data_IF_302674354851
#
_entry.id   IF_302674354851
#
_cell.length_a   1.000
_cell.length_b   1.000
_cell.length_c   1.000
_cell.angle_alpha   90.00
_cell.angle_beta   90.00
_cell.angle_gamma   90.00
#
_symmetry.space_group_name_H-M   'P 1'
#
loop_
_entity.id
_entity.type
_entity.pdbx_description
1 polymer ?
#
# COMPACT_ATOMS: atom_id res chain seq x y z
N UNK A 1 32.80 2.74 -32.04
CA UNK A 1 30.96 3.41 -31.86
C UNK A 1 30.01 2.40 -31.68
N UNK A 2 30.06 1.29 -33.23
CA UNK A 2 28.64 0.45 -33.07
C UNK A 2 28.63 -0.68 -31.88
N UNK A 3 29.95 -1.22 -31.06
CA UNK A 3 30.22 -1.89 -30.34
C UNK A 3 29.51 -1.30 -29.04
N UNK A 4 29.89 -0.54 -28.85
CA UNK A 4 29.55 0.14 -27.51
C UNK A 4 28.11 0.35 -27.32
N UNK A 5 27.81 0.55 -28.30
CA UNK A 5 25.91 1.66 -28.58
C UNK A 5 25.16 -0.51 -28.49
N UNK A 6 25.45 -1.45 -28.99
CA UNK A 6 25.41 -2.38 -28.70
C UNK A 6 25.25 -2.90 -27.20
N UNK A 7 26.28 -2.89 -26.54
CA UNK A 7 26.76 -3.09 -25.50
C UNK A 7 25.71 -2.31 -24.56
N UNK A 8 25.26 -1.56 -24.61
CA UNK A 8 24.58 -0.21 -23.64
C UNK A 8 23.21 -0.73 -23.86
N UNK A 9 22.59 -0.89 -25.39
CA UNK A 9 20.93 -0.96 -25.49
C UNK A 9 20.53 -1.95 -25.31
N UNK A 10 21.52 -2.97 -25.81
CA UNK A 10 21.00 -4.45 -25.65
C UNK A 10 20.40 -5.12 -24.16
N UNK A 11 21.04 -5.14 -23.17
CA UNK A 11 20.20 -5.47 -22.25
C UNK A 11 19.27 -4.66 -21.78
N UNK A 12 19.14 -3.34 -22.19
CA UNK A 12 17.98 -2.42 -22.00
C UNK A 12 16.46 -2.92 -22.81
N UNK A 13 17.11 -3.50 -23.35
CA UNK A 13 15.89 -4.15 -24.91
C UNK A 13 15.07 -6.01 -24.15
N UNK A 14 16.29 -6.01 -23.58
CA UNK A 14 16.00 -7.30 -23.11
C UNK A 14 15.54 -7.50 -21.99
N UNK A 15 15.38 -7.00 -21.16
CA UNK A 15 14.19 -6.56 -19.46
C UNK A 15 13.46 -5.90 -20.15
N UNK A 16 13.20 -4.78 -20.81
CA UNK A 16 12.34 -4.12 -20.94
C UNK A 16 11.50 -5.31 -21.91
N UNK A 17 11.77 -5.97 -22.67
CA UNK A 17 10.80 -7.31 -23.24
C UNK A 17 10.46 -8.27 -22.23
N UNK A 18 11.21 -8.43 -21.17
CA UNK A 18 10.86 -9.19 -19.87
C UNK A 18 9.87 -8.81 -19.33
N UNK A 19 10.32 -7.18 -18.73
CA UNK A 19 9.45 -7.22 -18.06
C UNK A 19 7.45 -6.66 -18.85
N UNK A 20 7.94 -6.49 -20.18
CA UNK A 20 6.32 -6.59 -20.91
C UNK A 20 6.05 -7.53 -20.90
N UNK A 21 6.31 -8.98 -21.38
CA UNK A 21 5.86 -10.43 -21.56
C UNK A 21 5.83 -10.87 -19.95
N UNK A 22 6.27 -10.31 -18.67
CA UNK A 22 5.30 -10.40 -17.34
C UNK A 22 5.02 -10.29 -17.05
N UNK A 23 4.26 -8.71 -17.72
CA UNK A 23 3.08 -7.96 -17.68
C UNK A 23 1.80 -8.52 -18.20
N UNK A 24 2.03 -8.91 -19.40
CA UNK A 24 1.17 -9.59 -20.80
C UNK A 24 0.36 -11.25 -20.44
N UNK A 25 1.74 -12.13 -19.92
CA UNK A 25 1.57 -13.35 -19.48
C UNK A 25 0.92 -13.58 -18.41
N UNK A 26 0.04 -14.00 -17.63
CA UNK A 26 -0.59 -14.28 -16.13
C UNK A 26 0.40 -15.53 -15.53
N UNK A 27 0.65 -16.00 -16.36
CA UNK A 27 1.78 -17.02 -15.87
C UNK A 27 2.74 -16.88 -15.43
N UNK A 28 3.33 -15.37 -16.45
CA UNK A 28 4.92 -15.40 -15.71
C UNK A 28 4.52 -14.05 -14.58
N UNK A 29 3.58 -13.65 -14.49
CA UNK A 29 3.41 -12.74 -13.22
C UNK A 29 2.99 -13.21 -12.22
N UNK A 30 2.31 -14.83 -11.88
CA UNK A 30 2.08 -15.45 -10.76
C UNK A 30 3.61 -15.90 -10.53
N UNK A 31 4.30 -16.71 -11.94
CA UNK A 31 6.06 -16.99 -11.03
C UNK A 31 6.27 -16.12 -10.79
N UNK A 32 6.89 -14.66 -11.27
CA UNK A 32 7.34 -13.68 -10.51
C UNK A 32 6.79 -13.06 -9.18
N UNK A 33 5.32 -13.41 -8.99
CA UNK A 33 5.29 -12.62 -7.99
C UNK A 33 5.04 -14.06 -6.50
N UNK A 34 5.12 -15.13 -6.75
CA UNK A 34 5.17 -16.40 -6.21
C UNK A 34 6.80 -16.77 -5.85
N UNK A 35 7.37 -16.71 -6.86
CA UNK A 35 9.00 -17.00 -6.29
C UNK A 35 10.05 -16.22 -6.66
N UNK A 36 10.11 -15.08 -7.75
CA UNK A 36 11.44 -14.08 -7.69
C UNK A 36 11.22 -13.34 -6.48
N UNK A 37 9.80 -12.13 -6.34
CA UNK A 37 9.82 -11.15 -5.91
C UNK A 37 10.26 -11.79 -4.32
N UNK A 38 9.67 -12.59 -3.36
CA UNK A 38 10.69 -12.44 -1.87
C UNK A 38 11.79 -13.06 -2.32
N UNK A 39 12.50 -13.65 -3.17
CA UNK A 39 14.49 -13.59 -3.21
C UNK A 39 14.31 -11.76 -3.39
N UNK A 40 14.13 -11.25 -4.33
CA UNK A 40 14.61 -9.61 -4.68
C UNK A 40 14.12 -8.55 -3.51
N UNK A 41 12.63 -9.48 -2.72
CA UNK A 41 12.03 -8.63 -1.70
C UNK A 41 13.00 -8.59 -0.09
N UNK A 42 13.76 -10.19 -0.15
CA UNK A 42 14.89 -9.99 0.81
C UNK A 42 16.32 -9.66 0.63
N UNK A 43 16.41 -9.40 -0.52
CA UNK A 43 18.18 -8.93 -1.02
C UNK A 43 17.74 -7.23 -0.44
N UNK A 44 16.76 -6.85 -1.33
CA UNK A 44 16.75 -5.30 -1.08
C UNK A 44 16.43 -4.79 -0.08
N UNK A 45 15.45 -5.26 0.90
CA UNK A 45 15.65 -5.05 2.08
C UNK A 45 16.84 -4.89 3.28
N UNK A 46 17.34 -6.24 2.84
CA UNK A 46 18.71 -6.35 3.74
C UNK A 46 19.59 -5.27 3.40
N UNK A 47 19.70 -4.79 2.35
CA UNK A 47 20.74 -3.82 1.56
C UNK A 47 20.06 -2.56 2.36
N UNK A 48 18.79 -1.85 2.22
CA UNK A 48 18.12 -0.92 2.53
C UNK A 48 18.56 -0.58 4.01
N UNK A 49 18.30 -2.02 4.81
CA UNK A 49 18.33 -2.24 6.22
C UNK A 49 19.72 -1.60 7.09
N UNK A 50 20.58 -1.59 6.09
CA UNK A 50 21.82 -1.27 6.79
C UNK A 50 21.81 0.48 7.15
N UNK A 51 20.77 1.25 6.41
CA UNK A 51 21.26 2.52 6.20
C UNK A 51 19.41 2.86 7.70
N UNK A 52 20.11 3.76 8.01
CA UNK A 52 19.57 4.60 9.67
C UNK A 52 18.09 5.60 8.65
N UNK A 53 17.92 5.57 7.84
CA UNK A 53 17.06 6.63 6.72
C UNK A 53 16.46 5.78 5.40
N UNK A 54 15.67 6.09 4.91
CA UNK A 54 14.82 6.02 3.32
C UNK A 54 15.90 6.33 2.61
N UNK A 55 16.74 5.24 1.76
CA UNK A 55 17.44 5.47 0.73
C UNK A 55 16.79 5.82 -0.29
N UNK A 56 15.24 4.95 -0.81
CA UNK A 56 14.11 4.92 -1.70
C UNK A 56 13.73 6.78 -1.72
N UNK A 57 13.31 7.05 -0.84
CA UNK A 57 12.99 8.48 -0.66
C UNK A 57 14.45 9.30 -1.85
N UNK A 58 15.91 9.51 -1.02
CA UNK A 58 16.90 9.74 -1.38
C UNK A 58 17.06 9.78 -3.24
N UNK A 59 16.57 8.35 -3.26
CA UNK A 59 16.77 8.02 -4.78
C UNK A 59 16.24 8.88 -5.50
N UNK A 60 14.88 9.08 -5.39
CA UNK A 60 13.16 9.84 -6.12
C UNK A 60 14.01 11.13 -6.17
N UNK A 61 14.18 11.26 -5.23
CA UNK A 61 14.22 13.14 -5.12
C UNK A 61 15.98 13.58 -5.76
N UNK A 62 16.67 12.10 -5.72
CA UNK A 62 18.07 12.25 -6.38
C UNK A 62 17.69 12.69 -7.86
N UNK A 63 16.96 11.09 -8.70
CA UNK A 63 16.47 11.06 -9.94
C UNK A 63 16.05 12.28 -10.55
N UNK A 64 14.55 12.59 -9.43
CA UNK A 64 14.33 13.41 -10.31
C UNK A 64 14.86 14.98 -10.40
N UNK A 65 15.72 15.45 -9.57
CA UNK A 65 16.34 16.49 -9.53
C UNK A 65 17.43 16.29 -10.35
N UNK A 66 18.22 15.28 -10.71
CA UNK A 66 19.22 14.43 -11.70
C UNK A 66 18.43 15.29 -13.20
N UNK A 67 17.21 14.57 -13.20
CA UNK A 67 16.70 14.97 -14.86
C UNK A 67 16.24 16.12 -15.08
N UNK A 68 16.12 17.52 -14.25
CA UNK A 68 15.74 18.20 -14.19
C UNK A 68 16.68 19.56 -14.56
N UNK A 69 18.05 18.97 -13.23
CA UNK A 69 19.20 19.61 -13.49
C UNK A 69 20.21 19.70 -14.48
N UNK A 70 20.54 18.21 -15.14
CA UNK A 70 21.29 17.96 -15.74
C UNK A 70 21.28 18.48 -17.17
N UNK A 71 19.92 18.31 -18.11
CA UNK A 71 19.93 19.33 -19.04
C UNK A 71 20.58 20.42 -19.73
N UNK A 72 20.21 21.40 -18.42
CA UNK A 72 20.79 22.73 -18.26
C UNK A 72 22.21 22.46 -18.16
N UNK A 73 22.95 21.33 -16.88
CA UNK A 73 24.41 21.51 -17.00
C UNK A 73 24.93 21.23 -18.14
N UNK A 74 23.95 20.04 -18.84
CA UNK A 74 24.73 18.87 -20.12
C UNK A 74 24.65 20.39 -20.81
N UNK A 75 23.70 20.99 -21.18
CA UNK A 75 23.72 22.19 -22.14
C UNK A 75 25.11 23.43 -22.12
N UNK A 76 25.15 24.16 -20.46
CA UNK A 76 25.58 25.03 -20.29
C UNK A 76 27.42 24.68 -20.50
N UNK A 77 27.46 23.64 -19.81
CA UNK A 77 28.92 23.76 -19.24
C UNK A 77 29.59 22.55 -20.37
N UNK A 78 28.48 21.73 -20.68
CA UNK A 78 29.12 20.42 -21.40
C UNK A 78 29.04 20.78 -23.14
N UNK A 79 28.26 22.22 -23.46
CA UNK A 79 27.74 22.04 -24.61
C UNK A 79 28.01 21.11 -25.75
N UNK A 80 26.34 20.11 -24.77
CA UNK A 80 25.92 18.90 -25.83
C UNK A 80 25.21 19.70 -26.37
N UNK A 81 24.29 18.91 -27.42
CA UNK A 81 22.98 19.22 -28.46
C UNK A 81 21.86 18.60 -27.78
N UNK A 82 20.56 19.06 -27.73
CA UNK A 82 19.45 18.93 -26.74
C UNK A 82 19.04 17.75 -27.35
N UNK A 83 19.36 17.47 -28.66
CA UNK A 83 18.76 15.72 -29.05
C UNK A 83 19.57 14.72 -27.80
N UNK A 84 20.97 14.99 -28.01
CA UNK A 84 21.90 14.12 -27.10
C UNK A 84 21.51 14.14 -25.42
N UNK A 85 21.10 14.69 -25.13
CA UNK A 85 20.77 15.18 -23.57
C UNK A 85 19.41 14.42 -23.41
N UNK A 86 18.41 14.63 -23.92
CA UNK A 86 17.17 13.76 -24.52
C UNK A 86 17.16 12.54 -24.44
N UNK A 87 18.17 11.83 -24.94
CA UNK A 87 18.09 10.73 -25.15
C UNK A 87 18.60 9.81 -24.16
N UNK A 88 19.75 10.74 -23.63
CA UNK A 88 20.64 10.32 -21.99
C UNK A 88 19.44 10.28 -21.28
N UNK A 89 18.81 11.51 -20.91
CA UNK A 89 17.63 11.56 -20.10
C UNK A 89 16.14 10.72 -20.23
N UNK A 90 16.00 10.38 -21.33
CA UNK A 90 15.23 9.03 -21.56
C UNK A 90 15.79 7.77 -21.05
N UNK A 91 17.00 7.15 -22.04
CA UNK A 91 17.85 6.33 -21.60
C UNK A 91 17.44 5.55 -19.71
N UNK A 92 17.82 7.21 -19.23
CA UNK A 92 18.13 7.05 -17.78
C UNK A 92 16.44 6.93 -16.72
N UNK A 93 15.56 7.36 -17.70
CA UNK A 93 14.17 7.08 -17.45
C UNK A 93 13.66 5.24 -17.38
N UNK A 94 14.41 4.94 -18.82
CA UNK A 94 14.20 3.55 -18.70
C UNK A 94 14.85 2.82 -17.71
N UNK A 95 15.44 2.74 -17.64
CA UNK A 95 16.25 2.43 -16.61
C UNK A 95 15.52 2.40 -15.35
N UNK A 96 15.64 3.48 -14.46
CA UNK A 96 14.35 3.27 -13.63
C UNK A 96 13.25 2.99 -13.69
N UNK A 97 12.55 2.46 -14.87
CA UNK A 97 11.57 2.02 -15.54
C UNK A 97 11.32 0.34 -15.06
N UNK A 98 12.44 0.06 -15.91
CA UNK A 98 12.95 -1.24 -15.77
C UNK A 98 13.47 -1.83 -13.97
N UNK A 99 14.02 -0.80 -13.46
CA UNK A 99 14.38 -1.31 -12.05
C UNK A 99 13.22 -1.46 -10.80
N UNK A 100 12.36 -0.30 -11.45
CA UNK A 100 10.95 -0.26 -11.07
C UNK A 100 10.16 -1.89 -10.80
N UNK A 101 10.06 -1.96 -11.96
CA UNK A 101 9.27 -3.29 -12.35
C UNK A 101 9.99 -4.31 -11.92
N UNK A 102 11.16 -4.51 -12.21
CA UNK A 102 12.11 -5.62 -11.55
C UNK A 102 11.98 -5.82 -10.13
N UNK A 103 11.98 -5.12 -9.34
CA UNK A 103 12.60 -4.79 -7.87
C UNK A 103 11.09 -4.89 -7.06
N UNK A 104 9.92 -4.10 -7.46
CA UNK A 104 8.39 -4.50 -6.98
C UNK A 104 7.07 -4.57 -8.27
N UNK A 105 7.00 -3.19 -9.28
CA UNK A 105 6.06 -3.16 -9.93
C UNK A 105 5.36 -4.22 -11.14
N UNK A 106 6.08 -5.46 -11.12
CA UNK A 106 5.65 -6.91 -11.72
C UNK A 106 4.39 -6.99 -10.54
N UNK A 107 4.51 -7.17 -9.37
CA UNK A 107 3.70 -7.73 -8.60
C UNK A 107 2.05 -7.20 -8.75
N UNK A 108 2.09 -5.99 -9.65
CA UNK A 108 0.75 -5.99 -10.39
C UNK A 108 0.25 -6.79 -11.24
N UNK A 109 1.64 -7.80 -11.62
CA UNK A 109 0.96 -8.94 -12.46
C UNK A 109 0.33 -9.72 -12.10
N UNK A 110 0.41 -10.08 -10.88
CA UNK A 110 0.03 -11.22 -9.80
C UNK A 110 -1.41 -11.31 -9.87
N UNK A 111 -1.79 -12.75 -9.91
CA UNK A 111 -3.44 -13.27 -9.53
C UNK A 111 -4.31 -11.99 -8.12
N UNK A 112 -5.35 -11.92 -8.83
CA UNK A 112 -6.07 -11.31 -7.71
C UNK A 112 -6.33 -12.34 -6.25
N UNK A 113 -6.69 -11.27 -5.29
CA UNK A 113 -7.43 -11.95 -3.63
C UNK A 113 -7.99 -13.26 -4.18
N UNK A 114 -8.96 -13.01 -4.97
CA UNK A 114 -10.26 -14.05 -5.22
C UNK A 114 -9.48 -15.41 -5.49
N UNK A 115 -8.51 -15.09 -6.58
CA UNK A 115 -7.59 -16.33 -7.16
C UNK A 115 -6.91 -16.84 -6.86
N UNK A 116 -6.04 -15.84 -5.48
CA UNK A 116 -4.83 -16.85 -4.88
C UNK A 116 -5.65 -17.10 -3.44
N UNK A 117 -6.77 -17.11 -2.91
CA UNK A 117 -6.78 -17.28 -1.16
C UNK A 117 -8.53 -18.78 -1.89
N UNK A 118 -8.60 -18.60 -3.42
CA UNK A 118 -10.00 -19.20 -3.26
C UNK A 118 -10.71 -18.93 -2.94
N UNK A 119 -11.02 -17.83 -1.92
CA UNK A 119 -12.59 -17.37 -1.60
C UNK A 119 -12.96 -16.65 -2.46
N UNK A 120 -14.55 -17.23 -2.28
CA UNK A 120 -15.32 -17.14 -3.85
C UNK A 120 -15.54 -15.40 -4.00
N UNK A 121 -15.99 -14.93 -5.03
CA UNK A 121 -16.27 -13.46 -4.56
C UNK A 121 -17.67 -13.62 -4.11
N UNK A 122 -18.26 -12.51 -3.05
CA UNK A 122 -19.68 -12.38 -2.75
C UNK A 122 -20.19 -10.91 -3.37
N UNK A 123 -20.83 -10.67 -4.32
CA UNK A 123 -21.51 -9.67 -4.53
C UNK A 123 -22.79 -9.01 -3.13
N UNK A 124 -22.47 -8.30 -2.67
CA UNK A 124 -23.51 -7.76 -1.36
C UNK A 124 -24.48 -7.14 -1.57
N UNK A 125 -25.76 -7.03 -1.19
CA UNK A 125 -26.78 -6.46 -1.33
C UNK A 125 -26.88 -5.58 0.03
N UNK A 126 -27.68 -4.86 0.63
CA UNK A 126 -28.06 -4.06 1.57
C UNK A 126 -28.28 -4.13 2.64
N UNK A 127 -28.78 -5.74 2.59
CA UNK A 127 -29.22 -6.56 3.70
C UNK A 127 -27.95 -7.28 4.60
N UNK A 128 -27.00 -7.89 3.50
CA UNK A 128 -25.86 -8.55 3.82
C UNK A 128 -24.60 -7.41 4.54
N UNK A 129 -24.61 -6.44 3.48
CA UNK A 129 -24.13 -5.27 4.37
C UNK A 129 -24.62 -4.63 5.67
N UNK A 130 -25.70 -4.75 6.11
CA UNK A 130 -26.40 -4.43 6.97
C UNK A 130 -25.77 -5.25 8.22
N UNK A 131 -26.15 -6.88 7.83
CA UNK A 131 -25.02 -7.62 8.90
C UNK A 131 -23.88 -7.50 9.38
N UNK A 132 -23.12 -7.02 8.22
CA UNK A 132 -21.40 -6.86 8.14
C UNK A 132 -21.23 -5.70 8.91
N UNK A 133 -22.53 -5.17 9.53
CA UNK A 133 -21.88 -3.54 9.97
C UNK A 133 -22.42 -3.62 11.19
N UNK A 134 -23.32 -4.15 11.12
CA UNK A 134 -23.55 -4.61 13.13
C UNK A 134 -22.95 -5.27 13.84
N UNK A 135 -21.72 -6.52 13.21
CA UNK A 135 -20.65 -7.16 13.66
C UNK A 135 -19.55 -5.98 13.93
N UNK A 136 -19.55 -5.53 12.78
CA UNK A 136 -18.27 -4.39 13.06
C UNK A 136 -18.02 -3.27 13.97
N UNK A 137 -19.82 -2.45 13.96
CA UNK A 137 -19.78 -1.59 15.26
C UNK A 137 -19.52 -2.61 16.21
N UNK A 138 -20.31 -3.40 17.27
CA UNK A 138 -20.07 -4.01 18.00
C UNK A 138 -18.46 -4.24 18.22
N UNK A 139 -17.84 -4.76 17.72
CA UNK A 139 -16.46 -5.17 17.75
C UNK A 139 -15.60 -3.83 17.73
N UNK A 140 -15.94 -2.75 16.98
CA UNK A 140 -15.47 -1.21 16.95
C UNK A 140 -15.50 -0.91 18.28
N UNK A 141 -16.67 -0.90 19.15
CA UNK A 141 -17.17 0.39 20.07
C UNK A 141 -16.28 -0.82 21.29
N UNK A 142 -16.73 -2.38 21.51
CA UNK A 142 -15.94 -3.16 22.03
C UNK A 142 -14.70 -3.29 22.24
N UNK A 143 -13.67 -3.11 21.66
CA UNK A 143 -12.09 -3.05 21.31
C UNK A 143 -11.53 -1.53 21.69
N UNK A 144 -13.14 -0.58 21.94
CA UNK A 144 -12.08 1.07 21.92
C UNK A 144 -11.34 0.98 23.45
N UNK A 145 -10.18 1.74 23.56
CA UNK A 145 -9.35 2.07 23.80
C UNK A 145 -8.57 3.43 23.89
N UNK A 146 -8.40 4.24 25.27
CA UNK A 146 -7.77 5.70 25.20
C UNK A 146 -6.49 5.43 24.56
N UNK A 147 -5.74 6.09 23.20
CA UNK A 147 -4.69 5.37 22.78
C UNK A 147 -3.36 6.72 23.28
N UNK A 148 -3.29 6.55 24.26
CA UNK A 148 -2.16 7.66 24.97
C UNK A 148 -0.33 7.67 24.04
N UNK A 149 -0.19 6.39 23.46
CA UNK A 149 1.29 6.06 22.90
C UNK A 149 0.64 4.61 22.43
N UNK A 150 1.92 4.38 21.46
CA UNK A 150 2.71 3.14 20.58
C UNK A 150 3.69 2.72 21.12
N UNK A 151 4.06 1.24 21.28
CA UNK A 151 5.54 0.51 21.31
C UNK A 151 5.42 0.08 19.59
N UNK A 152 6.16 0.94 19.36
CA UNK A 152 5.93 0.89 18.06
C UNK A 152 6.70 -0.73 17.71
N UNK A 153 7.84 -1.49 18.76
CA UNK A 153 8.51 -2.68 18.50
C UNK A 153 6.97 -3.95 19.24
N UNK A 154 6.73 -2.95 19.70
CA UNK A 154 5.05 -4.25 20.00
C UNK A 154 3.87 -4.50 18.62
N UNK A 155 3.82 -3.08 18.32
CA UNK A 155 3.51 -3.29 16.21
C UNK A 155 3.91 -4.24 15.72
N UNK A 156 5.48 -4.38 15.53
CA UNK A 156 5.98 -4.74 14.61
C UNK A 156 6.14 -6.57 14.86
N UNK A 157 6.29 -6.68 16.13
CA UNK A 157 6.53 -8.42 16.39
C UNK A 157 4.68 -9.23 16.90
N UNK A 158 4.01 -8.38 16.71
CA UNK A 158 2.78 -8.92 16.99
C UNK A 158 2.30 -8.64 15.21
N UNK A 159 2.50 -7.91 14.24
CA UNK A 159 2.29 -7.93 13.17
C UNK A 159 3.12 -9.04 12.46
N UNK A 160 4.35 -9.15 12.48
CA UNK A 160 5.15 -10.12 12.16
C UNK A 160 5.02 -11.55 12.46
N UNK A 161 4.10 -11.95 13.79
CA UNK A 161 4.00 -13.27 14.39
C UNK A 161 2.26 -13.50 13.87
N UNK A 162 1.37 -12.09 13.81
CA UNK A 162 0.16 -12.13 12.71
C UNK A 162 0.04 -12.66 11.46
N UNK A 163 0.80 -12.53 10.80
CA UNK A 163 1.12 -12.44 9.00
C UNK A 163 1.78 -13.77 9.20
N UNK A 164 2.74 -14.51 10.04
CA UNK A 164 3.27 -15.62 9.76
C UNK A 164 2.29 -16.58 10.11
N UNK A 165 0.70 -16.52 10.84
CA UNK A 165 -0.20 -17.47 10.74
C UNK A 165 -1.34 -17.10 9.96
N UNK A 166 -1.47 -15.82 9.24
CA UNK A 166 -2.32 -15.84 8.35
C UNK A 166 -1.51 -16.32 6.61
N UNK A 167 -0.54 -16.42 6.67
CA UNK A 167 -0.09 -16.13 5.46
C UNK A 167 -0.53 -17.37 4.64
N UNK A 168 -0.24 -18.67 4.95
CA UNK A 168 -0.92 -20.30 4.38
C UNK A 168 -2.54 -19.90 4.14
N UNK A 169 -2.70 -19.50 4.90
CA UNK A 169 -4.64 -19.31 4.82
C UNK A 169 -5.43 -18.18 3.46
N UNK A 170 -4.53 -17.13 3.79
CA UNK A 170 -4.83 -15.63 3.09
C UNK A 170 -3.77 -15.38 2.01
N UNK A 171 -3.00 -16.51 1.40
CA UNK A 171 -2.39 -16.64 0.15
C UNK A 171 -1.44 -14.91 -0.04
N UNK A 172 -0.40 -14.49 1.08
CA UNK A 172 0.14 -13.93 1.73
C UNK A 172 1.69 -14.52 1.79
N UNK A 173 2.58 -13.63 1.53
CA UNK A 173 4.06 -14.11 2.02
C UNK A 173 4.25 -13.79 3.53
N UNK A 174 5.43 -14.27 3.94
CA UNK A 174 5.89 -14.33 4.85
C UNK A 174 6.67 -13.09 4.98
N UNK A 175 6.75 -12.51 6.35
CA UNK A 175 7.76 -11.57 6.42
C UNK A 175 9.07 -12.09 6.17
N UNK A 176 10.14 -11.19 5.20
CA UNK A 176 11.44 -11.82 4.76
C UNK A 176 12.45 -11.55 6.09
N UNK A 177 11.76 -10.81 7.28
CA UNK A 177 13.03 -11.09 8.23
C UNK A 177 12.12 -11.25 9.67
N UNK A 178 12.55 -11.37 10.83
CA UNK A 178 11.18 -11.22 12.22
C UNK A 178 11.34 -10.10 12.81
N UNK A 179 12.64 -9.16 12.12
CA UNK A 179 11.87 -7.83 12.44
C UNK A 179 11.91 -6.48 11.30
N UNK A 180 10.94 -6.64 10.19
CA UNK A 180 11.43 -5.89 9.00
C UNK A 180 11.25 -4.45 10.00
N UNK A 181 12.36 -3.37 9.54
CA UNK A 181 12.62 -2.28 9.61
C UNK A 181 11.85 -1.30 9.12
N UNK A 182 10.55 -0.58 9.91
CA UNK A 182 10.09 0.61 9.26
C UNK A 182 10.85 2.23 9.20
N UNK A 183 11.04 2.60 8.64
CA UNK A 183 11.70 4.17 8.53
C UNK A 183 10.47 5.29 8.72
N UNK A 184 11.25 6.13 9.10
CA UNK A 184 10.56 7.40 8.72
C UNK A 184 10.69 8.32 7.43
N UNK A 185 9.75 8.83 6.83
CA UNK A 185 9.75 9.47 5.71
C UNK A 185 10.51 10.67 5.82
N UNK A 186 11.85 10.85 4.65
CA UNK A 186 12.81 12.01 5.15
C UNK A 186 12.08 13.02 4.42
N UNK A 187 11.54 13.20 3.70
CA UNK A 187 10.45 14.53 3.48
C UNK A 187 9.32 14.54 4.11
N UNK A 188 8.81 14.07 5.43
CA UNK A 188 7.73 14.50 5.79
C UNK A 188 6.90 15.61 5.99
N UNK A 189 7.00 16.82 6.34
CA UNK A 189 6.15 17.92 5.74
C UNK A 189 5.59 18.35 4.45
N UNK A 190 6.39 17.88 3.95
CA UNK A 190 6.01 17.73 2.32
C UNK A 190 4.84 16.62 1.66
N UNK A 191 5.02 14.95 2.42
CA UNK A 191 4.35 14.19 2.33
C UNK A 191 2.82 14.38 3.15
N UNK A 192 3.05 14.83 4.25
CA UNK A 192 1.62 15.46 5.10
C UNK A 192 1.04 16.41 4.26
N UNK A 193 1.67 17.02 3.36
CA UNK A 193 0.72 18.19 2.67
C UNK A 193 -0.20 17.62 1.55
N UNK A 194 0.44 16.04 1.25
CA UNK A 194 0.03 15.56 -0.10
C UNK A 194 -1.43 14.49 0.79
N UNK A 195 -1.23 13.80 1.92
CA UNK A 195 -1.81 13.60 2.99
C UNK A 195 -1.72 11.97 2.88
N UNK A 196 -0.21 11.52 2.60
CA UNK A 196 0.25 10.08 2.61
C UNK A 196 0.91 9.92 3.82
N UNK A 197 0.67 8.63 4.23
CA UNK A 197 0.57 8.15 5.82
C UNK A 197 2.09 7.32 5.90
N UNK A 198 1.91 6.49 4.72
CA UNK A 198 2.81 4.99 4.65
C UNK A 198 3.21 5.10 3.38
N UNK A 199 4.31 4.52 3.19
CA UNK A 199 4.89 4.39 1.42
C UNK A 199 5.66 2.81 1.79
N UNK A 200 5.12 1.92 0.55
CA UNK A 200 6.44 1.00 0.25
C UNK A 200 7.32 1.41 -0.66
N UNK A 201 8.82 1.63 -0.09
CA UNK A 201 9.38 2.15 -1.57
C UNK A 201 10.05 1.16 -2.78
N UNK A 202 9.49 1.31 -3.78
CA UNK A 202 9.94 -0.11 -4.48
C UNK A 202 10.78 -0.14 -5.27
N UNK A 203 11.66 0.62 -4.96
CA UNK A 203 13.51 0.28 -5.49
C UNK A 203 14.18 -0.24 -4.82
N UNK A 204 13.87 -0.12 -3.03
CA UNK A 204 14.88 -0.91 -2.23
C UNK A 204 13.97 -2.00 -1.23
N UNK A 205 12.80 -1.78 -1.61
CA UNK A 205 12.05 -2.88 -0.75
C UNK A 205 11.88 -2.47 0.63
N UNK A 206 11.96 -1.20 0.75
CA UNK A 206 11.80 -0.93 2.40
C UNK A 206 10.41 -0.14 2.37
N UNK A 207 10.30 -0.16 3.67
CA UNK A 207 8.88 0.81 3.96
C UNK A 207 9.02 1.72 5.02
N UNK A 208 7.98 2.73 4.69
CA UNK A 208 7.87 3.89 5.24
C UNK A 208 6.69 4.94 6.08
N UNK A 209 7.10 5.00 7.25
CA UNK A 209 6.03 5.87 7.87
C UNK A 209 5.96 7.40 7.96
N UNK A 210 4.69 8.26 7.73
CA UNK A 210 5.02 9.57 8.04
C UNK A 210 5.27 9.64 9.48
N UNK A 211 5.78 10.74 9.63
CA UNK A 211 6.61 11.08 11.05
C UNK A 211 5.15 12.12 11.61
N UNK A 212 4.18 12.52 10.88
CA UNK A 212 3.72 13.06 11.19
C UNK A 212 2.18 12.10 12.25
N UNK A 213 2.55 10.80 12.07
CA UNK A 213 1.47 9.23 12.11
C UNK A 213 0.97 9.92 13.54
N UNK A 214 -0.70 9.72 13.30
CA UNK A 214 -0.74 9.81 14.74
C UNK A 214 -1.11 8.11 15.51
N UNK A 215 -0.53 8.39 17.40
CA UNK A 215 -0.53 6.87 17.43
C UNK A 215 -1.67 5.70 17.37
N UNK A 216 -2.90 6.33 17.10
CA UNK A 216 -4.16 5.55 16.78
C UNK A 216 -4.29 4.94 15.52
N UNK A 217 -3.55 5.73 14.05
CA UNK A 217 -3.00 5.34 12.85
C UNK A 217 -2.14 4.41 12.82
N UNK A 218 -0.94 4.24 13.52
CA UNK A 218 0.15 3.70 13.77
C UNK A 218 0.37 1.96 13.27
N UNK A 219 -0.61 1.53 13.94
CA UNK A 219 -0.79 -0.16 13.50
C UNK A 219 -0.95 -0.75 12.48
N UNK A 220 -2.01 0.23 12.03
CA UNK A 220 -3.14 -0.03 10.91
C UNK A 220 -2.20 0.12 9.36
N UNK A 221 -1.43 1.82 9.67
CA UNK A 221 -0.25 2.28 8.72
C UNK A 221 0.47 0.62 8.81
N UNK A 222 1.29 0.59 9.70
CA UNK A 222 2.42 -0.17 9.86
C UNK A 222 2.38 -1.76 8.97
N UNK A 223 1.01 -2.23 9.59
CA UNK A 223 0.42 -3.56 8.69
C UNK A 223 0.16 -3.74 7.24
N UNK A 224 -0.23 -2.65 7.08
CA UNK A 224 -0.85 -2.25 5.78
C UNK A 224 0.63 -2.25 4.72
N UNK A 225 1.35 -1.32 5.56
CA UNK A 225 2.59 -1.10 4.59
C UNK A 225 3.48 -2.45 4.22
N UNK A 226 3.18 -3.24 5.43
CA UNK A 226 3.86 -4.20 5.34
C UNK A 226 3.38 -5.49 4.85
N UNK A 227 2.25 -5.32 4.24
CA UNK A 227 1.10 -5.84 3.11
C UNK A 227 2.12 -5.50 1.71
N UNK A 228 2.27 -4.18 1.48
CA UNK A 228 3.02 -4.02 0.34
C UNK A 228 4.19 -4.49 -0.16
N UNK A 229 5.10 -4.51 1.20
CA UNK A 229 6.61 -5.52 1.18
C UNK A 229 6.49 -6.70 0.96
N UNK A 230 5.29 -7.77 1.50
CA UNK A 230 4.76 -8.43 0.99
C UNK A 230 4.15 -8.72 -0.13
N UNK A 231 4.69 -7.65 -1.46
CA UNK A 231 4.23 -8.13 -2.42
C UNK A 231 2.87 -8.04 -2.99
N UNK A 232 1.73 -7.36 -2.25
CA UNK A 232 0.51 -6.68 -1.89
C UNK A 232 0.28 -5.81 -3.00
N UNK A 233 -0.26 -5.04 -4.14
CA UNK A 233 -0.19 -4.11 -4.41
C UNK A 233 -1.02 -3.77 -4.79
N UNK A 234 -2.58 -4.13 -4.37
CA UNK A 234 -3.48 -3.63 -4.10
C UNK A 234 -3.88 -3.16 -2.58
N UNK A 235 -4.28 -2.05 -3.00
CA UNK A 235 -4.61 -0.73 -2.39
C UNK A 235 -5.54 -1.51 -1.23
N UNK A 236 -6.89 -1.86 -1.67
CA UNK A 236 -8.31 -2.85 -1.32
C UNK A 236 -7.23 -3.89 -0.28
N UNK A 237 -6.69 -4.91 -0.69
CA UNK A 237 -5.91 -5.74 -0.46
C UNK A 237 -5.17 -5.75 0.90
N UNK A 238 -4.11 -4.97 0.67
CA UNK A 238 -3.38 -4.05 1.73
C UNK A 238 -4.26 -3.70 3.25
N UNK A 239 -5.34 -2.94 2.89
CA UNK A 239 -6.19 -2.62 3.93
C UNK A 239 -6.94 -3.96 4.80
N UNK A 240 -7.60 -4.69 3.88
CA UNK A 240 -7.87 -5.83 4.23
C UNK A 240 -6.98 -6.61 4.73
N UNK A 241 -5.19 -7.09 4.88
CA UNK A 241 -4.61 -7.77 5.45
C UNK A 241 -4.39 -6.92 7.08
N UNK A 242 -3.94 -5.50 6.60
CA UNK A 242 -4.01 -4.57 7.94
C UNK A 242 -5.62 -4.76 8.74
N UNK A 243 -6.18 -5.14 8.18
CA UNK A 243 -7.91 -5.05 8.80
C UNK A 243 -7.71 -6.33 9.65
N UNK A 244 -7.08 -7.47 8.83
CA UNK A 244 -7.24 -8.62 9.68
C UNK A 244 -6.19 -9.41 10.32
N UNK A 245 -4.75 -8.51 10.24
CA UNK A 245 -3.89 -8.60 11.59
C UNK A 245 -4.42 -7.89 12.41
N UNK A 246 -4.50 -6.78 12.44
CA UNK A 246 -4.49 -5.71 13.67
C UNK A 246 -6.11 -5.84 14.35
N UNK A 247 -7.17 -6.75 13.92
CA UNK A 247 -8.29 -7.00 15.08
C UNK A 247 -7.93 -7.87 15.51
N UNK A 248 -6.83 -9.25 14.70
CA UNK A 248 -6.86 -10.74 15.62
C UNK A 248 -5.55 -10.69 17.11
N UNK A 249 -5.15 -9.14 16.64
CA UNK A 249 -3.77 -8.75 18.20
C UNK A 249 -4.61 -9.41 19.38
N UNK A 250 -4.24 -9.51 20.34
CA UNK A 250 -4.44 -9.64 21.88
C UNK A 250 -3.95 -8.44 22.53
N UNK A 251 -3.58 -7.22 21.91
CA UNK A 251 -3.31 -5.96 22.00
C UNK A 251 -4.32 -5.13 21.81
N UNK A 252 -5.20 -4.59 22.90
CA UNK A 252 -5.92 -3.99 22.68
C UNK A 252 -6.09 -2.71 21.56
N UNK A 253 -4.72 -1.65 22.09
CA UNK A 253 -4.84 -0.69 20.57
C UNK A 253 -4.66 -1.03 19.82
N UNK A 254 -3.87 -2.27 19.22
CA UNK A 254 -4.07 -2.20 17.85
C UNK A 254 -4.85 -3.14 17.26
N UNK A 255 -5.80 -3.70 18.18
CA UNK A 255 -6.98 -4.21 17.62
C UNK A 255 -7.92 -2.98 17.41
N UNK A 256 -8.05 -2.55 18.21
CA UNK A 256 -8.75 -0.72 18.09
C UNK A 256 -7.93 -0.18 16.72
N UNK A 257 -6.83 0.23 16.38
CA UNK A 257 -6.67 0.55 15.30
C UNK A 257 -6.98 -0.15 13.93
N UNK A 258 -7.13 -1.32 14.38
CA UNK A 258 -7.38 -2.17 13.30
C UNK A 258 -9.12 -1.64 12.79
N UNK A 259 -10.00 -1.45 13.97
CA UNK A 259 -11.50 -1.12 13.71
C UNK A 259 -11.21 0.08 12.60
N UNK A 260 -10.69 0.83 13.95
CA UNK A 260 -10.88 2.23 13.24
C UNK A 260 -9.91 2.60 11.42
N UNK A 261 -8.84 1.79 11.49
CA UNK A 261 -8.80 2.16 10.18
C UNK A 261 -9.90 1.84 9.00
N UNK A 262 -10.49 1.40 8.83
CA UNK A 262 -11.72 0.97 7.87
C UNK A 262 -13.36 1.72 8.11
N UNK A 263 -13.10 2.32 9.51
CA UNK A 263 -14.30 3.16 9.85
C UNK A 263 -15.09 4.28 8.81
N UNK A 264 -14.17 4.83 8.04
CA UNK A 264 -14.07 5.71 6.90
C UNK A 264 -14.96 5.03 5.48
N UNK A 265 -14.17 3.94 5.07
CA UNK A 265 -14.98 2.83 4.12
C UNK A 265 -16.00 2.32 4.52
N UNK A 266 -16.51 1.76 5.81
CA UNK A 266 -17.40 1.00 6.23
C UNK A 266 -18.70 2.80 6.40
N UNK A 267 -18.52 3.89 6.82
CA UNK A 267 -19.49 4.90 7.16
C UNK A 267 -19.62 5.30 5.27
N UNK A 268 -18.65 5.52 4.57
CA UNK A 268 -19.25 6.30 3.00
C UNK A 268 -19.74 4.82 2.10
N UNK A 269 -19.19 3.38 2.31
CA UNK A 269 -20.34 2.29 1.97
C UNK A 269 -21.81 2.72 2.40
N UNK A 270 -22.01 2.75 3.74
CA UNK A 270 -23.64 3.05 4.30
C UNK A 270 -24.22 3.90 3.87
N UNK A 271 -23.61 5.04 3.13
CA UNK A 271 -24.14 6.14 2.76
C UNK A 271 -24.49 6.38 1.27
N UNK A 272 -24.16 5.50 0.84
CA UNK A 272 -24.35 5.00 -0.75
C UNK A 272 -25.60 4.15 -0.81
N UNK A 273 -25.15 2.68 0.45
CA UNK A 273 -26.39 1.84 0.18
C UNK A 273 -27.39 1.43 0.80
N UNK A 274 -27.78 2.55 1.63
CA UNK A 274 -28.65 2.41 2.67
C UNK A 274 -29.49 3.62 3.03
N UNK A 275 -30.59 3.90 2.95
CA UNK A 275 -31.58 5.48 3.58
C UNK A 275 -30.75 6.16 4.73
N UNK A 276 -31.33 7.36 4.71
CA UNK A 276 -30.52 8.31 5.35
C UNK A 276 -31.26 8.06 7.35
N UNK A 277 -32.46 7.17 7.21
CA UNK A 277 -32.53 6.86 8.33
C UNK A 277 -31.76 5.84 9.06
N UNK A 278 -31.39 4.43 8.30
CA UNK A 278 -30.50 3.58 8.88
C UNK A 278 -28.62 3.84 9.04
N UNK A 279 -28.68 4.93 8.13
CA UNK A 279 -27.23 5.18 8.31
C UNK A 279 -27.15 6.30 9.40
N UNK A 280 -28.22 7.25 9.61
CA UNK A 280 -28.33 7.77 11.34
C UNK A 280 -28.69 7.02 12.43
N UNK A 281 -28.94 5.89 12.33
CA UNK A 281 -29.12 4.80 12.96
C UNK A 281 -27.45 4.11 13.17
N UNK A 282 -26.84 3.74 12.68
CA UNK A 282 -25.50 3.22 12.45
C UNK A 282 -24.38 4.58 13.37
N UNK A 283 -24.51 5.59 12.69
CA UNK A 283 -23.72 6.68 14.05
C UNK A 283 -24.18 6.77 14.86
N UNK A 284 -25.43 6.75 15.29
CA UNK A 284 -25.83 7.05 16.47
C UNK A 284 -25.53 5.56 17.43
N UNK A 285 -25.17 4.37 16.90
CA UNK A 285 -24.52 3.07 17.55
C UNK A 285 -23.14 2.86 17.98
N UNK A 286 -22.35 3.88 17.39
CA UNK A 286 -20.82 4.12 17.41
C UNK A 286 -20.97 5.35 18.75
N UNK A 287 -19.67 4.69 19.51
CA UNK A 287 -19.54 5.07 20.72
C UNK A 287 -18.87 6.61 20.35
N UNK A 288 -19.49 8.19 21.49
CA UNK A 288 -19.65 9.09 20.72
C UNK A 288 -17.62 9.59 20.69
N UNK A 289 -17.27 8.89 21.97
CA UNK A 289 -15.93 8.93 21.99
C UNK A 289 -14.95 8.39 20.23
N UNK A 290 -15.17 7.86 19.62
CA UNK A 290 -15.14 7.06 18.74
C UNK A 290 -15.11 8.11 17.49
N UNK A 291 -16.20 8.52 17.39
CA UNK A 291 -17.09 9.40 16.60
C UNK A 291 -16.13 10.99 16.95
N UNK A 292 -15.58 11.33 17.92
CA UNK A 292 -14.67 12.73 17.98
C UNK A 292 -13.21 12.50 17.37
N UNK A 293 -12.74 10.93 18.00
CA UNK A 293 -11.45 10.82 17.94
C UNK A 293 -11.19 10.72 16.24
N UNK A 294 -12.31 10.21 15.40
CA UNK A 294 -12.47 10.32 14.16
C UNK A 294 -12.72 11.78 13.19
N UNK A 295 -13.25 12.54 13.88
CA UNK A 295 -13.79 14.07 13.93
C UNK A 295 -11.86 14.40 14.15
N UNK A 296 -11.18 14.16 15.39
CA UNK A 296 -9.70 14.91 15.49
C UNK A 296 -9.03 14.43 14.26
N UNK A 297 -9.20 13.21 13.94
CA UNK A 297 -8.36 12.92 13.10
C UNK A 297 -8.28 13.33 11.96
N UNK A 298 -9.21 13.92 11.47
CA UNK A 298 -9.44 14.57 9.92
C UNK A 298 -8.96 15.43 10.15
N UNK A 299 -9.28 16.45 11.09
CA UNK A 299 -9.31 17.79 11.58
C UNK A 299 -7.67 17.85 11.23
N UNK A 300 -6.63 16.62 12.12
CA UNK A 300 -5.47 17.04 11.93
C UNK A 300 -5.05 17.00 10.95
N UNK A 301 -5.37 16.00 10.39
CA UNK A 301 -4.82 16.13 8.39
C UNK A 301 -4.81 16.79 7.81
N UNK A 302 -6.32 17.05 7.49
CA UNK A 302 -6.89 18.21 6.50
C UNK A 302 -6.12 19.55 7.30
N UNK A 303 -5.80 19.97 8.43
CA UNK A 303 -4.90 21.42 8.73
C UNK A 303 -3.48 21.34 8.30
N UNK A 304 -3.18 20.14 7.58
CA UNK A 304 -1.68 19.80 7.00
C UNK A 304 -1.69 19.43 5.73
N UNK A 305 -2.86 19.14 5.22
CA UNK A 305 -3.47 19.02 3.56
C UNK A 305 -3.13 20.41 2.58
N UNK A 306 -2.29 20.32 1.57
CA UNK A 306 -2.16 21.48 0.64
C UNK A 306 -3.44 21.16 -0.88
N UNK A 307 -4.66 21.92 -0.69
CA UNK A 307 -5.07 21.67 -1.84
C UNK A 307 -4.48 21.31 -3.18
N UNK A 308 -3.49 22.42 -3.82
CA UNK A 308 -3.29 22.49 -5.12
C UNK A 308 -2.14 21.45 -4.57
N UNK A 309 -0.81 21.11 -3.81
CA UNK A 309 -0.57 20.30 -3.83
C UNK A 309 -0.48 19.08 -4.28
N UNK A 310 -1.85 18.42 -3.44
CA UNK A 310 -2.63 17.09 -3.01
C UNK A 310 -3.47 16.74 -4.11
N UNK A 311 -4.34 17.59 -4.74
CA UNK A 311 -4.80 17.23 -5.98
C UNK A 311 -3.92 16.55 -7.15
N UNK A 312 -2.58 17.85 -7.49
CA UNK A 312 -2.08 17.32 -8.47
C UNK A 312 -1.30 15.82 -8.32
N UNK A 313 -1.07 15.56 -6.96
CA UNK A 313 -0.43 14.13 -6.51
C UNK A 313 -1.66 13.15 -6.66
N UNK A 314 -2.96 13.72 -6.40
CA UNK A 314 -3.79 12.86 -6.16
C UNK A 314 -4.11 11.85 -7.72
N UNK A 315 -3.73 13.19 -9.03
CA UNK A 315 -3.95 12.47 -10.08
C UNK A 315 -2.98 12.05 -11.06
N UNK A 316 -1.99 12.14 -10.44
CA UNK A 316 -0.68 11.99 -10.89
C UNK A 316 -0.64 9.80 -10.14
N UNK A 317 -1.09 10.04 -8.64
CA UNK A 317 -1.64 8.74 -8.63
C UNK A 317 -2.31 7.95 -9.03
N UNK A 318 -3.61 8.60 -9.30
CA UNK A 318 -4.52 8.03 -10.28
C UNK A 318 -4.46 7.36 -11.56
N UNK A 319 -3.12 8.52 -12.53
CA UNK A 319 -2.22 7.53 -13.68
C UNK A 319 -1.91 6.54 -13.48
N UNK A 320 -0.67 6.56 -12.02
CA UNK A 320 0.00 5.81 -11.86
C UNK A 320 -0.75 4.16 -11.48
N UNK A 321 -1.66 4.11 -11.01
CA UNK A 321 -2.81 2.79 -10.71
C UNK A 321 -3.17 2.36 -11.50
N UNK A 322 -4.01 3.44 -12.95
CA UNK A 322 -4.59 2.67 -13.72
C UNK A 322 -3.99 2.21 -14.94
N UNK A 323 -2.33 2.70 -15.24
CA UNK A 323 -0.93 2.76 -15.90
C UNK A 323 -1.18 1.10 -15.24
N UNK A 324 -0.94 0.91 -14.20
CA UNK A 324 -0.66 -0.44 -13.56
C UNK A 324 -1.80 -1.61 -13.06
N UNK A 325 -2.74 -1.37 -14.39
CA UNK A 325 -3.98 -2.23 -14.52
C UNK A 325 -5.17 -2.32 -12.93
N UNK A 326 -4.80 -1.47 -11.82
CA UNK A 326 -6.03 -0.86 -11.12
C UNK A 326 -6.71 0.18 -12.09
N UNK A 327 -8.01 -0.34 -12.86
CA UNK A 327 -8.95 0.09 -13.61
C UNK A 327 -9.84 1.14 -12.44
N UNK A 328 -9.73 1.04 -11.19
CA UNK A 328 -10.69 1.58 -10.26
C UNK A 328 -9.76 2.86 -9.73
N UNK A 329 -8.77 2.60 -10.14
CA UNK A 329 -7.94 3.97 -9.60
C UNK A 329 -8.11 4.05 -8.42
N UNK A 330 -7.88 5.23 -7.48
CA UNK A 330 -7.99 5.63 -6.50
C UNK A 330 -9.11 4.98 -5.55
N UNK A 331 -10.30 4.51 -6.29
CA UNK A 331 -11.35 3.83 -5.20
C UNK A 331 -11.01 2.64 -5.25
N UNK A 332 -10.36 2.00 -5.69
CA UNK A 332 -9.66 0.47 -4.96
C UNK A 332 -9.55 0.61 -3.72
N UNK A 333 -9.37 1.85 -2.91
CA UNK A 333 -9.15 1.81 -1.70
C UNK A 333 -10.95 1.07 -0.84
N UNK A 334 -11.73 1.46 -1.80
CA UNK A 334 -13.02 1.64 -1.12
C UNK A 334 -13.71 0.08 -1.42
N UNK A 335 -12.57 -0.64 -2.15
CA UNK A 335 -13.05 -2.25 -2.26
C UNK A 335 -12.64 -2.90 -1.26
N UNK A 336 -11.86 -2.79 -0.21
CA UNK A 336 -11.69 -3.20 0.91
C UNK A 336 -13.49 -4.19 1.83
N UNK A 337 -14.23 -3.70 1.41
CA UNK A 337 -15.46 -3.64 2.06
C UNK A 337 -16.03 -4.79 1.56
N UNK A 338 -15.49 -5.10 -0.24
CA UNK A 338 -16.30 -5.97 -0.66
C UNK A 338 -15.28 -7.61 -0.35
N UNK A 339 -13.79 -7.39 0.15
CA UNK A 339 -13.44 -8.25 0.52
C UNK A 339 -13.98 -8.48 1.72
N UNK A 340 -13.81 -8.05 2.93
CA UNK A 340 -14.04 -8.03 4.25
C UNK A 340 -15.49 -9.25 3.67
N UNK A 341 -16.69 -8.72 3.41
CA UNK A 341 -18.05 -9.32 3.38
C UNK A 341 -17.67 -10.63 2.69
N UNK A 342 -16.62 -10.93 1.59
CA UNK A 342 -16.91 -11.97 0.80
C UNK A 342 -15.61 -12.93 1.74
N UNK A 343 -14.64 -12.72 2.75
CA UNK A 343 -14.27 -13.25 3.40
C UNK A 343 -14.88 -13.66 4.80
N UNK A 344 -15.78 -13.14 4.99
CA UNK A 344 -16.89 -13.32 6.77
C UNK A 344 -17.63 -14.28 5.89
N UNK A 345 -18.87 -14.19 4.53
CA UNK A 345 -19.63 -15.17 4.47
C UNK A 345 -18.99 -16.44 4.20
N UNK A 346 -17.52 -16.64 3.64
CA UNK A 346 -17.32 -17.80 3.00
C UNK A 346 -16.62 -18.12 4.74
N UNK A 347 -15.99 -17.62 5.34
CA UNK A 347 -15.63 -18.04 6.62
C UNK A 347 -16.62 -19.04 7.43
N UNK A 348 -17.83 -18.03 7.40
CA UNK A 348 -19.21 -18.74 8.27
C UNK A 348 -19.60 -19.84 7.25
N UNK A 349 -20.19 -20.00 6.17
CA UNK A 349 -20.23 -21.70 5.24
C UNK A 349 -19.02 -22.77 5.44
N UNK A 350 -17.87 -21.92 5.88
CA UNK A 350 -16.69 -23.54 5.87
C UNK A 350 -17.27 -23.72 7.57
N UNK A 351 -17.33 -23.10 8.15
CA UNK A 351 -17.82 -23.43 9.75
C UNK A 351 -18.91 -23.77 9.90
N UNK A 352 -19.71 -23.91 8.87
CA UNK A 352 -20.86 -24.89 9.10
C UNK A 352 -20.84 -26.39 8.36
N UNK A 353 -19.72 -26.11 7.51
CA UNK A 353 -19.87 -27.71 7.02
C UNK A 353 -18.75 -28.38 7.76
N UNK A 354 -18.28 -28.16 8.50
CA UNK A 354 -17.37 -29.22 9.83
C UNK A 354 -18.30 -29.27 11.20
#
# INVERSE_FOLDING_TARGET
MKRKLIIRYIPLGVLLLLVWMTQSIPALGNLYSQTVYPVISRVLSFFSNLFPFAIGDLFIFGSITGVIVYPFYARIRKKLPWKRILLRDGEYLLWVYVWFYLAWGLNYSQPNFYQRTHIPYTAYTPEIFQEFVDDYIDSLNSSFVPVKGIHEEQVRDEAVKLYNQLSDSLGVHRPPFPNPRVKTMVFTPFISMVGVTGSMGPFFCEFTLNGDLLPINYPATYTHELAHLLGISSEAEANFYAYQVCTRSQIKGIRFSGYFSILNHVLGNARRLLSEKEYADIINRIRPEIIELAKKNQEYWMAKYSPLIGDVQNWIYDLYLKGNKIESGRKNYSEVIGLLISYQVWKAKTASDQ
#
